data_IF_082225384023
#
_entry.id   IF_082225384023
#
_cell.length_a   1.000
_cell.length_b   1.000
_cell.length_c   1.000
_cell.angle_alpha   90.00
_cell.angle_beta   90.00
_cell.angle_gamma   90.00
#
_symmetry.space_group_name_H-M   'P 1'
#
loop_
_entity.id
_entity.type
_entity.pdbx_description
1 polymer ?
#
# COMPACT_ATOMS: atom_id res chain seq x y z
N UNK A 1 60.71 -46.28 -29.19
CA UNK A 1 61.58 -45.29 -28.21
C UNK A 1 61.24 -43.56 -28.87
N UNK A 2 60.61 -43.06 -28.23
CA UNK A 2 60.37 -41.57 -27.53
C UNK A 2 58.69 -41.56 -27.86
N UNK A 3 58.86 -41.33 -26.52
CA UNK A 3 57.30 -40.69 -26.16
C UNK A 3 57.14 -38.94 -26.44
N UNK A 4 55.77 -38.84 -26.67
CA UNK A 4 55.51 -37.65 -26.48
C UNK A 4 54.41 -37.27 -26.14
N UNK A 5 54.28 -36.46 -24.85
CA UNK A 5 53.08 -36.13 -23.84
C UNK A 5 52.48 -35.16 -24.50
N UNK A 6 50.97 -35.72 -25.37
CA UNK A 6 50.75 -34.54 -25.28
C UNK A 6 49.46 -33.90 -24.23
N UNK A 7 49.72 -32.81 -23.60
CA UNK A 7 49.00 -32.20 -22.65
C UNK A 7 47.59 -31.33 -22.98
N UNK A 8 46.81 -32.15 -23.09
CA UNK A 8 44.96 -31.99 -23.30
C UNK A 8 44.90 -30.73 -22.09
N UNK A 9 44.58 -29.68 -22.56
CA UNK A 9 44.34 -28.42 -21.35
C UNK A 9 42.77 -28.42 -21.40
N UNK A 10 42.06 -28.85 -20.87
CA UNK A 10 40.48 -29.44 -20.67
C UNK A 10 40.31 -27.72 -19.98
N UNK A 11 39.58 -26.67 -21.19
CA UNK A 11 39.22 -25.64 -20.55
C UNK A 11 37.89 -26.10 -19.58
N UNK A 12 37.40 -26.05 -19.06
CA UNK A 12 35.89 -26.23 -18.01
C UNK A 12 35.46 -24.61 -18.16
N UNK A 13 35.02 -24.76 -19.32
CA UNK A 13 33.71 -23.31 -19.33
C UNK A 13 32.67 -23.57 -18.31
N UNK A 14 32.92 -23.33 -16.97
CA UNK A 14 32.11 -23.87 -15.88
C UNK A 14 30.91 -22.13 -16.40
N UNK A 15 29.72 -23.01 -17.58
CA UNK A 15 28.43 -21.84 -17.79
C UNK A 15 27.82 -21.51 -16.44
N UNK A 16 28.08 -20.45 -15.51
CA UNK A 16 27.08 -20.28 -14.27
C UNK A 16 26.26 -19.66 -15.11
N UNK A 17 24.82 -20.61 -15.17
CA UNK A 17 24.12 -20.03 -15.46
C UNK A 17 23.45 -19.19 -13.84
N UNK A 18 23.36 -17.67 -14.40
CA UNK A 18 22.76 -17.19 -13.20
C UNK A 18 20.94 -16.98 -13.52
N UNK A 19 20.32 -17.73 -13.39
CA UNK A 19 19.10 -17.61 -12.45
C UNK A 19 18.78 -16.34 -12.35
N UNK A 20 18.34 -15.70 -12.79
CA UNK A 20 18.04 -14.31 -12.58
C UNK A 20 16.47 -14.74 -12.31
N UNK A 21 15.88 -15.23 -10.95
CA UNK A 21 15.06 -14.82 -10.01
C UNK A 21 14.66 -13.60 -9.75
N UNK A 22 13.75 -12.99 -10.54
CA UNK A 22 13.58 -11.35 -10.33
C UNK A 22 13.19 -11.79 -8.79
N UNK A 23 14.20 -11.42 -8.20
CA UNK A 23 13.35 -10.69 -6.43
C UNK A 23 13.24 -9.55 -7.07
N UNK A 24 12.06 -8.89 -7.01
CA UNK A 24 11.86 -7.52 -6.59
C UNK A 24 12.77 -7.47 -5.18
N UNK A 25 13.66 -6.33 -5.84
CA UNK A 25 14.62 -5.90 -4.65
C UNK A 25 13.93 -4.70 -4.14
N UNK A 26 13.11 -4.88 -3.06
CA UNK A 26 12.17 -3.67 -2.64
C UNK A 26 13.27 -3.35 -1.87
N UNK A 27 14.39 -2.82 -2.39
CA UNK A 27 15.38 -1.86 -1.50
C UNK A 27 14.87 -0.13 -2.01
N UNK A 28 13.37 -0.14 -1.89
CA UNK A 28 13.10 1.33 -1.59
C UNK A 28 13.61 2.11 -0.22
N UNK A 29 14.77 2.60 0.11
CA UNK A 29 14.56 3.42 1.36
C UNK A 29 13.20 4.16 1.19
N UNK A 30 12.40 4.05 2.12
CA UNK A 30 11.50 4.99 2.77
C UNK A 30 12.32 6.19 3.12
N UNK A 31 11.95 7.18 2.30
CA UNK A 31 12.22 8.56 2.51
C UNK A 31 11.51 9.36 3.65
N UNK A 32 11.95 9.74 4.66
CA UNK A 32 10.79 10.41 5.54
C UNK A 32 10.10 11.47 5.08
N UNK A 33 9.03 11.71 5.24
CA UNK A 33 8.26 13.18 4.57
C UNK A 33 8.77 14.07 5.37
N UNK A 34 9.09 15.25 4.12
CA UNK A 34 9.37 16.51 5.05
C UNK A 34 8.04 17.17 5.96
N UNK A 35 8.68 18.43 6.25
CA UNK A 35 8.25 19.48 6.86
C UNK A 35 6.67 20.07 6.16
N UNK A 36 6.76 19.96 4.60
CA UNK A 36 5.78 20.38 4.10
C UNK A 36 5.08 18.89 3.71
N UNK A 37 4.92 17.98 3.84
CA UNK A 37 4.52 16.97 3.42
C UNK A 37 2.84 16.65 3.73
N UNK A 38 2.24 16.21 2.40
CA UNK A 38 0.93 15.63 2.91
C UNK A 38 -0.03 15.17 3.90
N UNK A 39 -0.83 15.25 4.34
CA UNK A 39 -1.33 13.91 5.40
C UNK A 39 -1.70 12.36 4.24
N UNK A 40 -1.47 12.09 2.85
CA UNK A 40 -1.77 11.37 2.49
C UNK A 40 0.11 10.78 2.55
N UNK A 41 0.52 11.91 2.13
CA UNK A 41 2.16 11.49 2.44
C UNK A 41 2.64 10.43 3.71
N UNK A 42 2.33 11.00 4.48
CA UNK A 42 2.65 11.06 5.78
C UNK A 42 2.52 9.41 6.02
N UNK A 43 0.58 9.22 5.81
CA UNK A 43 0.31 8.00 6.12
C UNK A 43 1.04 6.73 5.12
N UNK A 44 0.98 7.22 4.43
CA UNK A 44 1.88 6.17 3.20
C UNK A 44 3.16 5.95 3.90
N UNK A 45 3.77 6.87 4.20
CA UNK A 45 5.16 6.82 5.12
C UNK A 45 4.90 5.65 6.30
N UNK A 46 4.35 5.97 7.12
CA UNK A 46 3.68 5.29 8.28
C UNK A 46 3.49 3.95 8.08
N UNK A 47 2.69 3.67 6.60
CA UNK A 47 2.18 2.31 6.38
C UNK A 47 3.10 1.48 5.78
N UNK A 48 4.10 2.20 5.23
CA UNK A 48 5.19 1.04 4.68
C UNK A 48 6.35 0.64 5.66
N UNK A 49 6.37 2.07 6.53
CA UNK A 49 7.05 1.31 8.02
C UNK A 49 7.06 0.14 8.60
N UNK A 50 5.80 0.19 9.12
CA UNK A 50 4.70 -0.43 10.01
C UNK A 50 4.96 -1.97 9.21
N UNK A 51 4.22 -1.82 7.91
CA UNK A 51 4.51 -2.98 7.05
C UNK A 51 6.02 -4.00 7.02
N UNK A 52 6.72 -3.11 6.92
CA UNK A 52 8.32 -3.36 6.18
C UNK A 52 8.45 -4.00 7.81
N UNK A 53 7.96 -3.26 9.14
CA UNK A 53 8.38 -3.80 10.19
C UNK A 53 7.74 -5.05 10.65
N UNK A 54 6.89 -5.70 9.73
CA UNK A 54 6.23 -7.19 9.62
C UNK A 54 4.39 -7.25 10.57
N UNK A 55 3.89 -5.97 10.70
CA UNK A 55 2.26 -5.22 11.22
C UNK A 55 1.56 -5.85 9.49
N UNK A 56 0.97 -6.62 10.09
CA UNK A 56 0.28 -7.09 9.02
C UNK A 56 -1.36 -7.35 9.52
N UNK A 57 -1.81 -7.38 10.41
CA UNK A 57 -3.25 -7.26 10.90
C UNK A 57 -3.45 -5.61 10.69
N UNK A 58 -4.71 -5.98 9.47
CA UNK A 58 -5.06 -4.66 9.04
C UNK A 58 -5.51 -3.90 10.46
N UNK A 59 -6.53 -4.48 11.16
CA UNK A 59 -7.31 -3.52 12.21
C UNK A 59 -5.72 -3.02 13.44
N UNK A 60 -4.91 -3.71 13.21
CA UNK A 60 -3.60 -3.05 14.12
C UNK A 60 -3.11 -2.12 13.28
N UNK A 61 -2.62 -2.54 12.18
CA UNK A 61 -2.45 -1.19 11.03
C UNK A 61 -3.10 -0.09 11.19
N UNK A 62 -4.56 -0.26 10.88
CA UNK A 62 -5.51 1.00 10.84
C UNK A 62 -5.08 1.45 12.21
N UNK A 63 -5.13 0.75 13.30
CA UNK A 63 -5.25 1.64 14.66
C UNK A 63 -3.87 2.58 15.04
N UNK A 64 -2.83 2.11 14.29
CA UNK A 64 -2.18 2.97 14.40
C UNK A 64 -1.60 3.72 13.46
N UNK A 65 -2.11 3.61 12.54
CA UNK A 65 -2.22 4.81 11.36
C UNK A 65 -3.09 6.19 11.79
N UNK A 66 -4.48 5.91 12.83
CA UNK A 66 -4.68 6.34 13.75
C UNK A 66 -4.32 7.12 14.42
N UNK A 67 -3.18 6.81 15.06
CA UNK A 67 -2.30 6.98 16.51
C UNK A 67 -1.37 7.74 15.71
N UNK A 68 -1.20 8.13 14.45
CA UNK A 68 -0.15 9.22 14.14
C UNK A 68 -0.96 10.49 14.68
N UNK A 69 0.51 11.23 14.97
CA UNK A 69 0.66 12.49 15.57
C UNK A 69 0.15 14.00 14.37
N UNK A 70 0.16 13.58 13.21
CA UNK A 70 -0.86 14.70 11.70
C UNK A 70 -1.75 13.70 11.82
N UNK A 71 -2.73 13.00 12.91
CA UNK A 71 -4.06 13.39 13.03
C UNK A 71 -4.56 13.75 13.58
N UNK A 72 -5.57 14.49 13.64
CA UNK A 72 -6.42 15.13 14.95
C UNK A 72 -7.65 15.02 15.00
N UNK A 73 -8.47 14.06 14.72
CA UNK A 73 -9.40 13.35 15.02
C UNK A 73 -9.59 12.38 16.11
N UNK A 74 -10.55 11.87 16.77
CA UNK A 74 -10.97 10.68 17.25
C UNK A 74 -11.24 9.82 16.38
N UNK A 75 -10.80 8.75 16.09
CA UNK A 75 -10.90 7.73 14.56
C UNK A 75 -11.25 6.37 14.83
N UNK A 76 -12.00 5.68 14.56
CA UNK A 76 -12.59 4.43 14.78
C UNK A 76 -11.96 3.37 13.71
N UNK A 77 -12.05 1.70 13.88
CA UNK A 77 -11.87 1.37 12.43
C UNK A 77 -13.21 0.35 12.32
N UNK A 78 -13.64 -0.21 10.89
CA UNK A 78 -14.48 -0.78 10.87
C UNK A 78 -14.42 -2.04 9.66
N UNK A 79 -14.23 -3.46 10.11
CA UNK A 79 -14.67 -4.45 9.07
C UNK A 79 -15.10 -3.92 7.66
N UNK A 80 -15.00 -4.03 6.79
CA UNK A 80 -15.44 -4.16 5.21
C UNK A 80 -15.33 -5.22 4.59
N UNK A 81 -16.28 -5.61 3.91
CA UNK A 81 -16.60 -7.11 2.90
C UNK A 81 -16.53 -6.27 1.52
N UNK A 82 -16.28 -7.30 0.62
CA UNK A 82 -16.21 -7.10 -0.79
C UNK A 82 -17.60 -6.42 -1.56
N UNK A 83 -17.53 -5.56 -1.81
CA UNK A 83 -18.74 -4.88 -2.35
C UNK A 83 -19.32 -3.19 -2.81
N UNK A 84 -19.77 -2.40 -2.38
CA UNK A 84 -20.05 -1.14 -2.45
C UNK A 84 -19.64 -0.68 -1.30
N UNK A 85 -18.77 0.12 -1.37
CA UNK A 85 -17.72 0.65 -0.13
C UNK A 85 -18.31 2.48 -0.22
N UNK A 86 -17.94 2.90 1.09
CA UNK A 86 -18.11 4.27 0.74
C UNK A 86 -17.01 5.05 0.58
N UNK A 87 -17.36 6.33 -0.22
CA UNK A 87 -16.46 7.43 -1.27
C UNK A 87 -16.25 6.44 -2.61
N UNK A 88 -16.68 5.78 -3.37
CA UNK A 88 -16.67 4.88 -4.54
C UNK A 88 -17.81 4.70 -5.67
N UNK A 89 -18.63 5.80 -4.96
CA UNK A 89 -19.53 5.56 -5.83
C UNK A 89 -20.95 4.81 -5.69
N UNK A 90 -21.01 4.23 -6.38
CA UNK A 90 -21.65 2.89 -7.31
C UNK A 90 -20.48 1.83 -7.38
N UNK A 91 -19.36 2.10 -7.51
CA UNK A 91 -18.59 1.12 -8.17
C UNK A 91 -18.26 0.19 -7.04
N UNK A 92 -18.77 -1.48 -7.84
CA UNK A 92 -18.26 -2.66 -6.47
C UNK A 92 -16.42 -2.89 -6.59
N UNK A 93 -16.01 -2.79 -5.33
CA UNK A 93 -14.77 -2.91 -4.65
C UNK A 93 -14.58 -4.72 -4.67
N UNK A 94 -13.75 -5.03 -5.27
CA UNK A 94 -14.09 -6.89 -5.20
C UNK A 94 -12.43 -6.82 -5.43
N UNK A 95 -11.53 -8.14 -4.56
CA UNK A 95 -10.20 -8.39 -5.08
C UNK A 95 -9.68 -8.92 -3.90
N UNK A 96 -10.22 -8.56 -2.56
CA UNK A 96 -9.78 -8.62 -1.36
C UNK A 96 -10.44 -9.64 -0.74
N UNK A 97 -9.71 -10.53 0.11
CA UNK A 97 -10.53 -10.94 1.56
C UNK A 97 -10.98 -10.62 3.19
N UNK A 98 -9.87 -9.87 2.78
CA UNK A 98 -10.24 -8.64 4.26
C UNK A 98 -9.99 -7.32 3.85
N UNK A 99 -10.57 -6.22 4.30
CA UNK A 99 -11.02 -5.23 4.52
C UNK A 99 -11.19 -4.50 5.94
N UNK A 100 -10.25 -2.93 5.88
CA UNK A 100 -10.74 -2.24 7.50
C UNK A 100 -10.79 -0.72 6.61
N UNK A 101 -12.10 0.21 7.17
CA UNK A 101 -12.75 1.29 6.54
C UNK A 101 -11.90 1.74 8.20
N UNK A 102 -11.31 2.70 8.05
CA UNK A 102 -10.92 3.57 9.13
C UNK A 102 -10.63 5.08 9.16
N UNK A 103 -11.30 6.14 10.08
CA UNK A 103 -11.62 7.64 9.87
C UNK A 103 -12.04 7.79 11.32
N UNK A 104 -12.73 9.26 11.05
CA UNK A 104 -13.31 9.97 12.09
C UNK A 104 -14.84 9.16 12.08
N UNK A 105 -14.91 9.03 13.33
CA UNK A 105 -16.34 8.77 13.39
C UNK A 105 -17.71 9.21 13.17
N UNK A 106 -17.40 10.82 13.43
CA UNK A 106 -18.62 12.01 13.40
C UNK A 106 -17.83 13.10 13.10
N UNK A 107 -17.66 13.62 12.11
CA UNK A 107 -16.26 14.41 12.01
C UNK A 107 -17.21 15.19 10.39
N UNK A 108 -16.63 16.77 10.31
CA UNK A 108 -16.64 17.17 9.08
C UNK A 108 -15.45 16.95 7.79
N UNK A 109 -14.79 16.56 8.65
CA UNK A 109 -13.42 16.42 8.33
C UNK A 109 -13.47 15.50 7.22
N UNK A 110 -12.86 15.44 5.96
CA UNK A 110 -12.93 14.44 4.70
C UNK A 110 -11.77 13.85 4.35
N UNK A 111 -11.98 13.04 5.47
CA UNK A 111 -11.30 11.96 5.65
C UNK A 111 -11.57 10.49 5.27
N UNK A 112 -11.35 9.48 4.54
CA UNK A 112 -11.47 7.92 4.81
C UNK A 112 -10.40 7.21 4.55
N UNK A 113 -9.90 6.12 5.19
CA UNK A 113 -9.15 5.08 4.70
C UNK A 113 -9.79 4.17 4.92
N UNK A 114 -9.13 2.93 3.81
CA UNK A 114 -9.19 1.79 3.80
C UNK A 114 -8.05 0.98 3.91
N UNK A 115 -7.45 -0.09 4.43
CA UNK A 115 -6.72 -1.13 4.30
C UNK A 115 -6.95 -2.54 3.46
N UNK A 116 -6.57 -3.00 2.28
CA UNK A 116 -7.32 -4.32 1.64
C UNK A 116 -6.47 -4.92 1.84
N UNK A 117 -6.38 -6.51 2.50
CA UNK A 117 -5.56 -7.82 1.70
C UNK A 117 -6.19 -8.11 0.87
N UNK A 118 -5.25 -8.60 -0.25
CA UNK A 118 -5.62 -8.73 -1.34
C UNK A 118 -5.90 -10.91 -1.56
N UNK A 119 -6.65 -10.99 -2.28
CA UNK A 119 -6.92 -12.18 -1.73
C UNK A 119 -6.06 -12.81 -3.83
N UNK A 120 -5.69 -12.15 -4.27
CA UNK A 120 -4.16 -12.69 -5.58
C UNK A 120 -5.95 -12.90 -6.60
N UNK A 121 -6.74 -12.40 -6.99
CA UNK A 121 -7.42 -12.78 -7.93
C UNK A 121 -7.70 -11.48 -9.19
N UNK A 122 -6.95 -9.89 -8.51
CA UNK A 122 -6.22 -9.31 -9.13
C UNK A 122 -5.02 -8.62 -8.95
N UNK A 123 -4.59 -7.91 -9.72
CA UNK A 123 -2.99 -7.50 -9.45
C UNK A 123 -3.12 -6.29 -8.97
N UNK A 124 -1.98 -6.09 -8.15
CA UNK A 124 -1.93 -5.49 -6.98
C UNK A 124 -1.51 -3.79 -7.47
N UNK A 125 -1.70 -3.82 -8.68
CA UNK A 125 -1.31 -2.13 -9.73
C UNK A 125 -2.65 -2.10 -10.18
N UNK A 126 -3.31 -3.01 -11.03
CA UNK A 126 -4.42 -2.88 -11.55
C UNK A 126 -5.68 -2.90 -9.99
N UNK A 127 -5.37 -3.46 -8.68
CA UNK A 127 -6.53 -3.24 -7.61
C UNK A 127 -6.63 -1.26 -7.47
N UNK A 128 -5.03 -1.58 -7.14
CA UNK A 128 -5.11 0.34 -6.96
C UNK A 128 -5.65 1.38 -7.97
N UNK A 129 -5.47 1.30 -9.65
CA UNK A 129 -5.69 1.65 -10.46
C UNK A 129 -7.83 2.04 -10.64
N UNK A 130 -8.55 0.91 -9.89
CA UNK A 130 -9.35 0.81 -9.89
C UNK A 130 -9.75 1.16 -8.63
N UNK A 131 -9.15 1.37 -7.36
CA UNK A 131 -9.42 2.32 -6.17
C UNK A 131 -9.70 3.54 -6.92
N UNK A 132 -8.64 4.30 -7.36
CA UNK A 132 -8.30 5.59 -7.53
C UNK A 132 -9.33 6.19 -8.67
N UNK A 133 -9.38 5.28 -10.00
CA UNK A 133 -10.46 5.89 -11.21
C UNK A 133 -12.15 5.77 -10.25
N UNK A 134 -12.14 5.34 -9.46
CA UNK A 134 -13.63 5.12 -8.71
C UNK A 134 -13.97 5.86 -7.40
N UNK A 135 -12.94 6.56 -7.13
CA UNK A 135 -12.43 7.48 -5.56
C UNK A 135 -13.14 8.77 -6.15
N UNK A 136 -14.56 9.25 -5.48
CA UNK A 136 -15.10 10.15 -5.09
C UNK A 136 -14.91 11.26 -3.76
N UNK A 137 -14.16 12.17 -4.39
CA UNK A 137 -13.37 13.24 -2.90
C UNK A 137 -14.72 14.10 -2.58
N UNK A 138 -15.32 13.97 -2.99
CA UNK A 138 -17.07 13.96 -2.48
C UNK A 138 -18.37 13.71 -2.00
N UNK A 139 -17.48 12.64 -1.51
CA UNK A 139 -18.70 11.29 -1.10
C UNK A 139 -19.27 11.91 0.31
N UNK A 140 -18.21 13.02 1.28
CA UNK A 140 -18.81 13.39 1.82
C UNK A 140 -19.90 14.64 1.87
N UNK A 141 -21.01 14.75 1.74
CA UNK A 141 -21.73 15.93 1.25
C UNK A 141 -21.55 17.01 1.31
N UNK A 142 -20.72 17.53 2.32
CA UNK A 142 -20.21 18.97 3.04
C UNK A 142 -19.10 19.43 2.54
N UNK A 143 -18.51 18.60 2.88
CA UNK A 143 -17.22 19.00 2.79
C UNK A 143 -16.40 18.02 1.48
N UNK A 144 -15.51 18.23 1.03
CA UNK A 144 -14.49 17.21 -0.09
C UNK A 144 -13.13 16.99 0.28
N UNK A 145 -12.67 15.87 0.23
CA UNK A 145 -10.63 15.34 0.23
C UNK A 145 -10.26 16.50 -1.03
N UNK A 146 -8.77 16.99 -0.36
CA UNK A 146 -8.44 17.56 -1.47
C UNK A 146 -7.42 16.21 -2.18
N UNK A 147 -7.07 15.38 -1.70
CA UNK A 147 -6.23 13.95 -2.40
C UNK A 147 -6.34 12.90 -2.19
N UNK A 148 -6.21 11.83 -2.58
CA UNK A 148 -6.27 10.48 -2.44
C UNK A 148 -4.71 10.08 -2.66
N UNK A 149 -4.62 8.84 -2.17
CA UNK A 149 -2.92 8.18 -2.51
C UNK A 149 -3.93 6.94 -2.10
N UNK A 150 -2.97 5.67 -3.16
CA UNK A 150 -2.76 4.16 -2.73
C UNK A 150 -1.47 3.90 -3.23
N UNK A 151 -0.99 3.32 -1.86
CA UNK A 151 0.18 2.31 -1.89
C UNK A 151 -0.18 1.11 -0.97
N UNK A 152 0.76 0.06 -1.90
CA UNK A 152 0.84 -1.38 -1.84
C UNK A 152 2.39 -1.60 -0.83
N UNK A 153 2.16 -2.81 -0.05
CA UNK A 153 2.99 -3.50 0.66
C UNK A 153 2.61 -4.98 1.14
N UNK A 154 3.41 -5.94 1.27
CA UNK A 154 2.66 -7.13 1.50
C UNK A 154 1.76 -7.62 1.61
N UNK A 155 1.04 -8.08 0.13
CA UNK A 155 -0.45 -7.98 -0.46
C UNK A 155 -1.72 -7.06 0.67
N UNK A 156 -1.17 -6.03 1.00
CA UNK A 156 -1.94 -5.33 1.32
C UNK A 156 -1.89 -3.59 1.13
N UNK A 157 -3.01 -3.27 0.51
CA UNK A 157 -3.52 -1.97 -0.28
C UNK A 157 -3.97 -1.22 0.64
N UNK A 158 -3.01 -0.14 1.31
CA UNK A 158 -3.41 1.11 1.97
C UNK A 158 -4.13 1.81 0.68
N UNK A 159 -5.38 2.43 0.47
CA UNK A 159 -5.62 3.46 0.00
C UNK A 159 -6.63 4.65 1.11
N UNK A 160 -6.58 6.53 0.85
CA UNK A 160 -6.76 7.01 1.79
C UNK A 160 -7.33 8.35 0.52
N UNK A 161 -8.29 8.95 1.35
CA UNK A 161 -9.00 9.76 0.98
C UNK A 161 -8.98 11.35 2.09
N UNK A 162 -8.27 12.21 2.06
CA UNK A 162 -7.87 13.05 2.76
C UNK A 162 -7.73 14.75 2.21
N UNK A 163 -7.85 15.80 3.20
CA UNK A 163 -7.72 17.18 2.52
C UNK A 163 -5.75 17.07 2.82
N UNK A 164 -5.53 17.93 2.58
CA UNK A 164 -3.98 18.18 2.50
C UNK A 164 -3.14 18.33 3.73
N UNK A 165 -4.23 18.82 5.04
CA UNK A 165 -3.77 18.48 6.31
C UNK A 165 -4.43 18.48 7.32
N UNK A 166 -4.56 17.95 8.33
CA UNK A 166 -5.63 17.48 9.32
C UNK A 166 -6.05 19.15 9.86
N UNK A 167 -7.36 19.78 9.91
CA UNK A 167 -7.54 20.34 10.90
C UNK A 167 -7.98 21.66 9.64
N UNK A 168 -8.11 20.97 8.47
CA UNK A 168 -8.43 22.60 7.31
C UNK A 168 -9.96 21.94 6.90
#
# INVERSE_FOLDING_TARGET
MKRIFALTLSLLLIFALTACGGEKSDNSSLIEPGDDATLSEILEYDFQLRASQGETALTALAEGLLDNDAINFDGVTMPVEPGLLMGFGNAEITGFDQGVQFGPLISTTPFIGYLFHLDGSVDDDAFMEKLEANADLRWNICTAADEMAASEKSDIVLFVMAPLHAGE
#
